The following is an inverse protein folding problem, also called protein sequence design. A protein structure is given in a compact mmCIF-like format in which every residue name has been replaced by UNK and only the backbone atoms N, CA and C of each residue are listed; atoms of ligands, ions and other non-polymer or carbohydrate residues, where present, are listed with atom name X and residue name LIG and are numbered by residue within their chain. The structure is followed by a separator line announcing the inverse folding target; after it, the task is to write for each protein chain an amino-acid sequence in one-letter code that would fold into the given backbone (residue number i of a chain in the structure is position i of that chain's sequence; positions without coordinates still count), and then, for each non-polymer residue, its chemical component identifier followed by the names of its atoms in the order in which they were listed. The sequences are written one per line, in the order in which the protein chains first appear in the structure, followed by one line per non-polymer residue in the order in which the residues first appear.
data_IF_524279661647
#
_entry.id   IF_524279661647
#
_cell.length_a   1.000
_cell.length_b   1.000
_cell.length_c   1.000
_cell.angle_alpha   90.00
_cell.angle_beta   90.00
_cell.angle_gamma   90.00
#
_symmetry.space_group_name_H-M   'P 1'
#
loop_
_entity.id
_entity.type
_entity.pdbx_description
1 polymer ?
#
# COMPACT_ATOMS: atom_id res chain seq x y z
N UNK A 1 -0.58 0.06 -19.88
CA UNK A 1 -0.47 -0.31 -18.74
C UNK A 1 -1.49 0.64 -18.09
N UNK A 2 -2.79 -0.09 -17.66
CA UNK A 2 -3.75 1.05 -16.69
C UNK A 2 -2.73 1.00 -15.22
N UNK A 3 -3.00 2.05 -14.93
CA UNK A 3 -2.52 2.28 -13.37
C UNK A 3 -3.63 2.91 -12.57
N UNK A 4 -3.85 1.53 -12.09
CA UNK A 4 -5.35 1.73 -11.32
C UNK A 4 -4.81 2.35 -9.64
N UNK A 5 -5.84 2.50 -8.95
CA UNK A 5 -5.40 2.98 -7.02
C UNK A 5 -5.16 2.06 -6.67
N UNK A 6 -5.68 0.76 -6.61
CA UNK A 6 -5.42 -0.07 -6.29
C UNK A 6 -3.76 -0.74 -6.55
N UNK A 7 -3.74 -1.04 -7.54
CA UNK A 7 -2.02 -1.21 -7.81
C UNK A 7 -1.24 -0.36 -7.37
N UNK A 8 -1.85 0.68 -7.32
CA UNK A 8 -0.38 2.23 -6.54
C UNK A 8 -0.26 1.57 -4.28
N UNK A 9 -1.91 1.00 -4.02
CA UNK A 9 -2.38 0.97 -2.90
C UNK A 9 -1.21 -0.73 -2.59
N UNK A 10 -1.09 -1.39 -3.36
CA UNK A 10 -0.61 -2.54 -3.62
C UNK A 10 0.69 -2.10 -3.22
N UNK A 11 1.55 -1.37 -3.95
CA UNK A 11 2.52 -0.82 -4.19
C UNK A 11 3.05 -0.53 -2.51
N UNK A 12 2.54 0.61 -2.21
CA UNK A 12 3.03 0.95 -1.21
C UNK A 12 2.60 -0.43 -0.42
N UNK A 13 1.77 -0.88 0.14
CA UNK A 13 1.68 -2.14 0.70
C UNK A 13 2.87 -3.01 0.98
N UNK A 14 3.63 -3.35 -0.62
CA UNK A 14 5.14 -4.37 -0.63
C UNK A 14 6.19 -3.47 -0.26
N UNK A 15 6.20 -2.13 -0.60
CA UNK A 15 7.55 -0.98 -0.09
C UNK A 15 7.63 -1.43 1.77
N UNK A 16 6.18 -1.15 2.00
CA UNK A 16 6.35 -1.40 3.62
C UNK A 16 6.86 -2.38 4.45
N UNK A 17 6.18 -3.47 3.48
CA UNK A 17 6.43 -4.92 3.82
C UNK A 17 8.46 -5.41 3.61
N UNK A 18 9.28 -4.75 2.84
CA UNK A 18 9.87 -4.85 2.42
C UNK A 18 11.06 -3.69 3.55
N UNK A 19 10.58 -2.78 4.01
CA UNK A 19 10.87 -2.25 4.91
C UNK A 19 10.89 -2.47 6.04
N UNK A 20 9.95 -3.51 6.54
CA UNK A 20 9.81 -3.94 7.97
C UNK A 20 10.27 -5.27 7.79
N UNK A 21 10.62 -6.19 7.11
CA UNK A 21 11.77 -7.20 6.84
C UNK A 21 13.10 -6.72 7.32
N UNK A 22 13.42 -5.70 6.40
CA UNK A 22 14.67 -5.08 6.71
C UNK A 22 14.91 -4.60 8.51
N UNK A 23 14.06 -4.65 9.15
CA UNK A 23 14.22 -4.18 10.63
C UNK A 23 14.09 -2.79 11.31
N UNK A 24 13.72 -1.96 9.79
CA UNK A 24 12.81 -0.89 9.85
C UNK A 24 12.19 -0.43 10.45
N UNK A 25 12.26 0.37 11.81
CA UNK A 25 11.24 0.31 12.75
C UNK A 25 10.89 2.36 13.13
N UNK A 26 9.40 2.47 12.63
CA UNK A 26 9.48 3.93 12.83
C UNK A 26 9.02 4.26 14.25
N UNK A 27 9.85 4.81 14.97
CA UNK A 27 9.35 5.34 16.18
C UNK A 27 8.10 4.34 16.96
N UNK A 28 8.32 2.70 17.27
CA UNK A 28 7.40 1.91 18.28
C UNK A 28 6.45 1.67 16.71
N UNK A 29 6.13 1.84 15.99
CA UNK A 29 4.62 1.48 15.30
C UNK A 29 5.35 0.23 14.54
N UNK A 30 4.67 -0.94 14.32
CA UNK A 30 5.46 -1.94 13.71
C UNK A 30 4.81 -1.86 12.06
N UNK A 31 6.03 -1.69 11.29
CA UNK A 31 5.68 -1.63 10.28
C UNK A 31 4.93 -2.82 9.33
N UNK A 32 4.75 -4.11 9.47
CA UNK A 32 4.16 -5.37 10.08
C UNK A 32 2.50 -4.74 9.52
N UNK A 33 2.03 -4.16 10.56
CA UNK A 33 0.83 -3.67 11.20
C UNK A 33 0.30 -2.46 9.96
N UNK A 34 1.42 -1.63 9.52
CA UNK A 34 1.39 -0.68 8.77
C UNK A 34 1.16 -1.31 7.26
N UNK A 35 1.84 -2.20 6.52
CA UNK A 35 1.70 -3.15 5.75
C UNK A 35 0.73 -3.55 5.63
N UNK A 36 -0.01 -4.05 6.46
CA UNK A 36 -1.26 -4.74 6.52
C UNK A 36 -2.32 -4.33 6.22
N UNK A 37 -2.61 -2.77 7.31
CA UNK A 37 -3.34 -1.85 7.11
C UNK A 37 -3.84 -1.46 5.54
N UNK A 38 -2.81 -1.21 4.91
CA UNK A 38 -2.40 -0.59 3.66
C UNK A 38 -3.03 -1.59 2.41
N UNK A 39 -2.04 -3.54 2.79
CA UNK A 39 -2.68 -3.91 2.20
C UNK A 39 -4.03 -4.40 2.03
N UNK A 40 -5.11 -4.50 3.49
CA UNK A 40 -6.58 -4.30 3.47
C UNK A 40 -7.41 -3.73 3.29
N UNK A 41 -6.79 -2.06 2.83
CA UNK A 41 -7.09 -0.98 2.42
C UNK A 41 -7.26 -1.20 0.78
N UNK A 42 -6.38 -1.63 0.43
CA UNK A 42 -6.65 -1.71 -1.20
C UNK A 42 -7.35 -3.14 -1.76
N UNK A 43 -7.88 -3.45 -0.80
CA UNK A 43 -8.71 -4.54 -1.33
C UNK A 43 -10.60 -3.73 -0.63
N UNK A 44 -10.18 -2.87 0.26
CA UNK A 44 -11.55 -2.33 0.16
C UNK A 44 -11.87 -1.45 -0.36
N UNK A 45 -10.84 -1.05 -1.45
CA UNK A 45 -11.03 0.57 -2.38
C UNK A 45 -11.42 0.41 -3.38
N UNK A 46 -12.42 0.10 -4.66
CA UNK A 46 -12.95 0.00 -5.58
C UNK A 46 -12.01 0.24 -6.51
N UNK A 47 -11.17 -0.44 -7.50
CA UNK A 47 -10.91 -0.24 -8.74
C UNK A 47 -11.47 1.49 -9.55
N UNK A 48 -10.98 2.48 -8.66
CA UNK A 48 -11.31 3.47 -9.32
C UNK A 48 -9.80 4.08 -10.21
N UNK A 49 -9.94 4.30 -11.57
CA UNK A 49 -8.94 4.66 -12.43
C UNK A 49 -8.31 5.79 -12.12
N UNK A 50 -7.39 6.01 -11.81
CA UNK A 50 -6.69 7.47 -11.24
C UNK A 50 -6.07 8.09 -13.14
N UNK A 51 -7.13 8.49 -13.54
CA UNK A 51 -6.59 8.76 -15.03
C UNK A 51 -8.02 8.95 -15.89
N UNK A 52 -8.55 9.23 -15.31
CA UNK A 52 -9.96 10.39 -16.65
C UNK A 52 -10.09 11.40 -15.38
N UNK A 53 -8.71 12.74 -15.79
CA UNK A 53 -9.20 13.88 -15.67
C UNK A 53 -10.29 14.22 -17.08
N UNK A 54 -11.25 13.97 -17.91
CA UNK A 54 -11.93 14.53 -18.25
C UNK A 54 -12.65 16.46 -18.25
#
# INVERSE_FOLDING_TARGET
MTFTFRSLLLLIAVVLFVLAALGLDLGGISLVALGLACFAGAFLVPETALGTRR
#
